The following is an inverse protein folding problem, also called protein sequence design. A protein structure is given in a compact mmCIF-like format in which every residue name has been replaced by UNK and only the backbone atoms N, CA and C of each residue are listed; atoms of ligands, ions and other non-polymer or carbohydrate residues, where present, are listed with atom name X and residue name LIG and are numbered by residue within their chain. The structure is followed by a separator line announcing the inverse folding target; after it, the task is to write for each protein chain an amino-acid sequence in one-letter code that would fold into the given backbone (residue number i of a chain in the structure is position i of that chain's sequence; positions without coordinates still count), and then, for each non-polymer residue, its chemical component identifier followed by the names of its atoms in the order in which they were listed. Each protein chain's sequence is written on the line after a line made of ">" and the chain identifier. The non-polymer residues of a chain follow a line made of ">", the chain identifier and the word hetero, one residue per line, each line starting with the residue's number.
data_IF_897669793525
#
_entry.id   IF_897669793525
#
_cell.length_a   1.000
_cell.length_b   1.000
_cell.length_c   1.000
_cell.angle_alpha   90.00
_cell.angle_beta   90.00
_cell.angle_gamma   90.00
#
_symmetry.space_group_name_H-M   'P 1'
#
loop_
_entity.id
_entity.type
_entity.pdbx_description
1 polymer ?
#
# COMPACT_ATOMS: atom_id res chain seq x y z
N UNK A 1 40.46 32.60 -12.93
CA UNK A 1 40.40 31.75 -12.86
C UNK A 1 38.77 31.38 -12.46
N UNK A 2 38.19 30.22 -13.49
CA UNK A 2 36.94 30.65 -13.01
C UNK A 2 36.15 30.06 -11.86
N UNK A 3 35.07 30.68 -11.42
CA UNK A 3 33.78 30.34 -10.19
C UNK A 3 33.50 28.49 -10.48
N UNK A 4 33.16 27.62 -9.47
CA UNK A 4 32.85 26.31 -9.60
C UNK A 4 32.37 26.03 -7.95
N UNK A 5 31.01 25.68 -8.37
CA UNK A 5 30.65 25.07 -6.88
C UNK A 5 29.46 25.94 -6.19
N UNK A 6 28.69 26.47 -6.41
CA UNK A 6 27.16 26.47 -5.94
C UNK A 6 26.37 26.03 -6.89
N UNK A 7 25.60 25.13 -6.65
CA UNK A 7 23.86 24.61 -6.54
C UNK A 7 24.33 22.65 -6.62
N UNK A 8 24.00 22.30 -5.64
CA UNK A 8 23.20 21.00 -5.44
C UNK A 8 21.84 21.43 -5.46
N UNK A 9 21.13 21.50 -6.96
CA UNK A 9 20.00 20.99 -6.95
C UNK A 9 19.77 19.75 -7.11
N UNK A 10 19.16 18.75 -6.05
CA UNK A 10 18.97 17.06 -6.02
C UNK A 10 17.22 17.41 -6.60
N UNK A 11 17.69 17.05 -8.32
CA UNK A 11 16.47 16.84 -9.21
C UNK A 11 16.01 14.96 -8.56
N UNK A 12 15.00 15.23 -7.81
CA UNK A 12 14.02 14.11 -7.96
C UNK A 12 12.67 14.30 -9.20
N UNK A 13 13.71 13.01 -10.18
CA UNK A 13 13.25 13.00 -11.45
C UNK A 13 11.99 11.56 -11.20
N UNK A 14 10.69 12.04 -11.39
CA UNK A 14 9.46 11.35 -11.02
C UNK A 14 9.33 10.64 -12.45
N UNK A 15 10.31 9.30 -12.24
CA UNK A 15 9.56 8.51 -13.70
C UNK A 15 8.56 7.85 -13.33
N UNK A 16 7.00 7.55 -14.00
CA UNK A 16 5.75 7.58 -13.97
C UNK A 16 6.24 5.87 -15.22
N UNK A 17 6.43 4.96 -14.36
CA UNK A 17 6.88 3.50 -15.16
C UNK A 17 5.37 3.18 -15.47
N UNK A 18 4.89 3.38 -16.51
CA UNK A 18 3.58 2.67 -17.20
C UNK A 18 4.11 1.58 -17.99
N UNK A 19 3.97 0.36 -17.40
CA UNK A 19 4.56 -0.29 -17.94
C UNK A 19 2.72 -1.61 -17.61
N UNK A 20 2.59 -1.26 -18.97
CA UNK A 20 0.80 -2.25 -18.91
C UNK A 20 1.48 -3.20 -19.47
N UNK A 21 1.66 -4.75 -19.24
CA UNK A 21 1.20 -6.11 -19.86
C UNK A 21 -0.06 -6.13 -19.75
N UNK A 22 -1.23 -6.31 -20.87
CA UNK A 22 -1.73 -7.46 -21.13
C UNK A 22 -1.64 -8.42 -20.98
N UNK A 23 -2.80 -9.12 -19.61
CA UNK A 23 -3.12 -10.12 -19.43
C UNK A 23 -4.34 -10.76 -20.17
N UNK A 24 -4.71 -11.29 -20.78
CA UNK A 24 -5.77 -12.00 -21.66
C UNK A 24 -6.36 -13.21 -20.80
N UNK A 25 -7.39 -12.87 -20.01
CA UNK A 25 -8.36 -14.42 -19.66
C UNK A 25 -9.06 -14.18 -19.33
N UNK A 26 -9.83 -14.94 -20.84
CA UNK A 26 -11.42 -15.08 -20.96
C UNK A 26 -12.13 -15.79 -19.86
N UNK A 27 -13.30 -15.09 -19.12
CA UNK A 27 -14.23 -15.75 -18.35
C UNK A 27 -15.34 -15.11 -18.73
N UNK A 28 -16.12 -15.65 -19.67
CA UNK A 28 -17.85 -15.25 -19.18
C UNK A 28 -18.36 -15.18 -18.51
N UNK A 29 -18.59 -14.11 -17.77
CA UNK A 29 -19.34 -13.95 -16.76
C UNK A 29 -20.15 -12.55 -17.53
N UNK A 30 -21.98 -13.29 -17.22
CA UNK A 30 -22.69 -12.22 -17.58
C UNK A 30 -22.44 -10.84 -17.28
N UNK A 31 -22.13 -9.85 -18.36
CA UNK A 31 -21.73 -8.44 -18.02
C UNK A 31 -22.81 -7.80 -17.20
N UNK A 32 -23.04 -7.73 -16.03
CA UNK A 32 -23.38 -6.61 -15.42
C UNK A 32 -23.13 -4.67 -16.18
N UNK A 33 -23.71 -3.89 -17.26
CA UNK A 33 -23.79 -3.36 -18.06
C UNK A 33 -22.37 -2.33 -17.52
N UNK A 34 -21.45 -2.55 -17.80
CA UNK A 34 -20.20 -1.41 -17.52
C UNK A 34 -20.80 -0.04 -17.14
N UNK A 35 -21.01 0.56 -15.92
CA UNK A 35 -21.19 2.01 -15.82
C UNK A 35 -20.03 2.78 -16.42
N UNK A 36 -19.88 3.67 -16.82
CA UNK A 36 -19.18 4.55 -17.47
C UNK A 36 -18.20 5.18 -16.69
N UNK A 37 -17.21 5.20 -16.23
CA UNK A 37 -16.53 5.44 -15.00
C UNK A 37 -16.88 7.38 -14.83
N UNK A 38 -16.23 7.80 -13.61
CA UNK A 38 -16.87 8.87 -13.90
C UNK A 38 -15.36 10.33 -13.64
N UNK A 39 -15.42 10.82 -13.57
CA UNK A 39 -13.93 11.73 -13.65
C UNK A 39 -13.80 12.43 -12.44
N UNK A 40 -14.75 12.69 -11.89
CA UNK A 40 -14.83 13.68 -10.57
C UNK A 40 -15.28 12.80 -9.29
N UNK A 41 -15.04 13.12 -8.05
CA UNK A 41 -16.26 12.75 -7.01
C UNK A 41 -15.88 13.44 -6.06
N UNK A 42 -16.86 14.00 -5.32
CA UNK A 42 -17.10 14.55 -4.28
C UNK A 42 -18.13 13.97 -3.10
N UNK A 43 -17.48 13.30 -2.07
CA UNK A 43 -18.07 12.92 -0.89
C UNK A 43 -18.20 14.01 0.50
N UNK A 44 -19.41 14.03 1.53
CA UNK A 44 -19.87 14.70 2.43
C UNK A 44 -19.25 13.15 3.13
N UNK A 45 -20.21 12.53 3.13
CA UNK A 45 -20.26 11.71 4.20
C UNK A 45 -21.20 10.11 3.53
N UNK A 46 -20.78 8.52 3.70
CA UNK A 46 -21.42 7.84 3.00
C UNK A 46 -22.91 8.10 3.37
N UNK A 47 -24.09 7.86 2.64
CA UNK A 47 -24.45 8.24 1.57
C UNK A 47 -24.49 9.53 0.40
N UNK A 48 -24.12 10.29 1.24
CA UNK A 48 -23.95 11.88 0.82
C UNK A 48 -23.06 11.76 0.08
N UNK A 49 -22.69 11.60 -1.29
CA UNK A 49 -21.79 11.72 -2.53
C UNK A 49 -22.08 12.13 -3.26
N UNK A 50 -21.88 12.39 -4.28
CA UNK A 50 -22.54 13.14 -5.98
C UNK A 50 -22.90 11.95 -6.68
N UNK A 51 -21.72 10.84 -6.70
CA UNK A 51 -22.37 9.37 -7.46
C UNK A 51 -22.19 8.94 -6.42
N UNK A 52 -22.90 7.28 -6.70
CA UNK A 52 -23.08 6.41 -5.94
C UNK A 52 -21.76 5.37 -5.54
N UNK A 53 -22.02 4.60 -4.73
CA UNK A 53 -20.87 3.73 -3.71
C UNK A 53 -20.62 2.74 -5.38
N UNK A 54 -21.65 2.77 -5.60
CA UNK A 54 -20.99 1.55 -6.75
C UNK A 54 -20.55 2.22 -8.01
N UNK A 55 -20.41 3.11 -8.16
CA UNK A 55 -20.14 3.78 -9.57
C UNK A 55 -18.12 3.96 -9.57
N UNK A 56 -17.80 3.61 -10.40
CA UNK A 56 -16.15 3.82 -10.62
C UNK A 56 -15.81 5.29 -11.23
N UNK A 57 -14.76 5.68 -10.51
CA UNK A 57 -14.06 6.93 -10.72
C UNK A 57 -12.55 7.08 -11.32
N UNK A 58 -12.84 7.51 -12.01
CA UNK A 58 -11.24 7.57 -12.97
C UNK A 58 -10.92 9.31 -13.23
N UNK A 59 -10.12 9.59 -12.42
CA UNK A 59 -9.67 10.90 -12.16
C UNK A 59 -9.46 11.83 -10.78
N UNK A 60 -10.40 12.25 -10.42
CA UNK A 60 -10.47 13.18 -9.00
C UNK A 60 -10.98 12.64 -7.90
N UNK A 61 -10.70 12.51 -6.94
CA UNK A 61 -11.61 12.29 -5.52
C UNK A 61 -11.39 13.28 -4.64
N UNK A 62 -12.31 14.00 -4.15
CA UNK A 62 -12.56 14.86 -2.63
C UNK A 62 -13.39 14.18 -1.87
N UNK A 63 -13.05 13.68 -0.60
CA UNK A 63 -13.72 13.19 0.70
C UNK A 63 -13.53 13.88 1.51
N UNK A 64 -14.51 14.91 2.01
CA UNK A 64 -14.14 15.82 2.91
C UNK A 64 -14.59 15.21 4.23
N UNK A 65 -15.37 14.36 4.69
CA UNK A 65 -15.31 13.19 6.08
C UNK A 65 -15.38 11.90 5.55
N UNK A 66 -16.06 11.56 4.67
CA UNK A 66 -16.31 9.97 4.38
C UNK A 66 -16.33 9.60 3.18
N UNK A 67 -15.97 9.07 2.13
CA UNK A 67 -16.47 8.65 0.74
C UNK A 67 -16.37 7.30 0.18
N UNK A 68 -17.20 6.94 -0.38
CA UNK A 68 -17.30 5.24 -0.72
C UNK A 68 -17.39 5.36 -2.27
N UNK A 69 -16.08 4.41 -3.39
CA UNK A 69 -16.57 3.78 -4.61
C UNK A 69 -16.14 2.75 -4.81
N UNK A 70 -16.66 2.18 -6.01
CA UNK A 70 -16.76 0.44 -6.36
C UNK A 70 -14.89 0.11 -6.81
N UNK A 71 -14.89 1.10 -7.97
CA UNK A 71 -13.29 1.18 -8.43
C UNK A 71 -12.97 2.67 -8.28
N UNK A 72 -11.58 2.67 -8.17
CA UNK A 72 -11.21 4.34 -8.07
C UNK A 72 -9.90 4.05 -8.71
N UNK A 73 -9.25 4.97 -10.14
CA UNK A 73 -7.95 5.24 -10.76
C UNK A 73 -7.63 6.85 -10.50
N UNK A 74 -6.94 7.31 -10.19
CA UNK A 74 -5.99 8.42 -9.90
C UNK A 74 -5.82 8.94 -8.52
N UNK A 75 -5.84 10.32 -8.15
CA UNK A 75 -5.70 11.34 -6.42
C UNK A 75 -6.89 11.39 -6.08
N UNK A 76 -6.90 10.57 -4.79
CA UNK A 76 -8.18 10.40 -4.19
C UNK A 76 -7.41 10.96 -3.03
N UNK A 77 -8.33 12.22 -2.14
CA UNK A 77 -7.54 12.85 -1.15
C UNK A 77 -9.28 13.23 -0.32
N UNK A 78 -8.66 12.58 0.95
CA UNK A 78 -9.94 12.96 2.19
C UNK A 78 -9.18 12.40 3.53
N UNK A 79 -10.65 12.77 4.80
CA UNK A 79 -10.28 12.44 5.54
C UNK A 79 -10.87 10.58 5.65
N UNK A 80 -11.74 10.44 4.97
CA UNK A 80 -11.62 8.99 4.90
C UNK A 80 -11.98 8.04 3.37
N UNK A 81 -11.24 7.31 3.02
CA UNK A 81 -11.11 7.09 1.99
C UNK A 81 -11.60 4.83 1.54
N UNK A 82 -13.02 5.22 1.19
CA UNK A 82 -13.47 3.93 0.90
C UNK A 82 -12.97 3.37 -0.38
N UNK A 83 -12.64 2.36 -1.16
CA UNK A 83 -12.65 1.68 -2.14
C UNK A 83 -13.03 0.42 -1.76
N UNK A 84 -14.11 -0.47 -2.47
CA UNK A 84 -14.67 -1.47 -2.52
C UNK A 84 -14.14 -2.46 -3.17
N UNK A 85 -13.44 -2.23 -4.11
CA UNK A 85 -13.08 -3.51 -5.18
C UNK A 85 -11.73 -2.46 -5.50
N UNK A 86 -10.81 -2.20 -6.58
CA UNK A 86 -9.64 -1.86 -6.65
C UNK A 86 -9.46 -0.26 -7.18
N UNK A 87 -8.21 -0.02 -6.52
CA UNK A 87 -7.49 1.24 -6.41
C UNK A 87 -6.52 1.21 -7.06
N UNK A 88 -6.23 1.84 -8.18
CA UNK A 88 -5.22 2.61 -8.75
C UNK A 88 -4.31 3.99 -8.47
N UNK A 89 -3.19 4.51 -8.32
CA UNK A 89 -2.70 5.75 -7.88
C UNK A 89 -1.98 6.12 -6.52
N UNK A 90 -2.91 7.54 -6.52
CA UNK A 90 -2.81 8.30 -5.13
C UNK A 90 -3.87 8.27 -4.14
N UNK A 91 -3.74 8.13 -2.67
CA UNK A 91 -4.97 8.19 -2.13
C UNK A 91 -3.83 8.49 -0.66
N UNK A 92 -4.29 9.67 -0.31
CA UNK A 92 -4.41 10.50 0.74
C UNK A 92 -5.21 10.53 1.63
N UNK A 93 -5.10 10.59 2.63
CA UNK A 93 -5.87 10.78 4.12
C UNK A 93 -5.91 9.80 5.37
N UNK A 94 -6.59 10.20 6.02
CA UNK A 94 -6.29 10.04 7.51
C UNK A 94 -6.73 8.27 7.69
N UNK A 95 -7.53 8.01 7.17
CA UNK A 95 -8.05 6.75 6.83
C UNK A 95 -8.35 6.21 5.27
N UNK A 96 -7.52 5.37 5.02
CA UNK A 96 -7.79 4.99 3.62
C UNK A 96 -7.76 2.86 3.58
N UNK A 97 -8.94 2.66 3.09
CA UNK A 97 -9.19 1.24 2.78
C UNK A 97 -9.10 0.99 1.36
N UNK A 98 -9.05 -0.04 1.06
CA UNK A 98 -9.46 -1.10 -0.18
C UNK A 98 -9.42 -2.34 0.50
N UNK A 99 -10.45 -3.09 -0.22
CA UNK A 99 -11.26 -4.18 0.45
C UNK A 99 -10.54 -5.29 -1.28
N UNK A 100 -10.46 -4.62 -2.20
CA UNK A 100 -10.04 -5.50 -2.69
C UNK A 100 -8.47 -5.16 -3.28
N UNK A 101 -7.75 -4.93 -4.21
CA UNK A 101 -6.38 -4.46 -4.46
C UNK A 101 -5.75 -3.03 -4.85
N UNK A 102 -4.68 -3.02 -3.58
CA UNK A 102 -4.23 -1.65 -4.45
C UNK A 102 -2.98 -1.22 -5.29
N UNK A 103 -3.29 -0.31 -6.21
CA UNK A 103 -1.60 -0.50 -6.87
C UNK A 103 -1.15 1.03 -6.89
N UNK A 104 -0.29 1.49 -6.55
CA UNK A 104 0.20 2.80 -6.48
C UNK A 104 0.71 3.62 -4.66
N UNK A 105 0.39 4.52 -4.22
CA UNK A 105 0.49 5.27 -2.62
C UNK A 105 -0.23 5.17 -1.93
N UNK A 106 -0.84 4.61 -0.95
CA UNK A 106 -1.70 4.74 0.49
C UNK A 106 -0.84 5.72 1.06
N UNK A 107 -0.69 6.87 1.82
CA UNK A 107 -0.26 7.67 2.89
C UNK A 107 -1.53 8.29 4.13
N UNK A 108 -1.25 7.84 4.87
CA UNK A 108 -2.69 8.29 5.70
C UNK A 108 -1.64 7.79 7.48
N UNK A 109 -2.95 8.19 8.40
CA UNK A 109 -2.55 7.70 9.57
C UNK A 109 -2.71 6.15 9.98
N UNK A 110 -4.22 5.76 8.87
CA UNK A 110 -4.35 4.34 8.80
C UNK A 110 -4.22 3.68 7.64
N UNK A 111 -3.74 2.63 6.79
CA UNK A 111 -3.74 2.52 5.47
C UNK A 111 -4.28 1.05 5.57
N UNK A 112 -5.43 0.34 5.07
CA UNK A 112 -5.83 -1.24 4.96
C UNK A 112 -5.90 -1.67 3.56
N UNK A 113 -5.04 -2.34 2.98
CA UNK A 113 -5.85 -3.14 2.14
C UNK A 113 -6.28 -4.67 2.11
N UNK A 114 -7.04 -5.29 1.97
CA UNK A 114 -7.51 -6.98 2.40
C UNK A 114 -7.04 -7.58 1.23
N UNK A 115 -6.89 -6.93 -0.15
CA UNK A 115 -6.28 -8.05 -1.21
C UNK A 115 -4.74 -7.97 -1.08
N UNK A 116 -4.01 -7.53 -2.39
CA UNK A 116 -2.70 -7.40 -2.53
C UNK A 116 -2.63 -5.60 -2.72
N UNK A 117 -1.34 -5.26 -2.00
CA UNK A 117 -0.73 -4.13 -2.41
C UNK A 117 0.33 -3.87 -2.98
N UNK A 118 0.12 -3.46 -4.17
CA UNK A 118 1.04 -3.30 -5.40
C UNK A 118 1.59 -1.64 -5.06
N UNK A 119 3.10 -1.77 -4.23
CA UNK A 119 3.27 0.22 -4.52
C UNK A 119 3.98 0.35 -2.89
N UNK A 120 3.62 1.60 -2.20
CA UNK A 120 4.14 2.52 -1.24
C UNK A 120 2.50 2.54 0.00
N UNK A 121 2.69 2.35 1.35
CA UNK A 121 2.04 2.51 2.20
C UNK A 121 2.76 3.22 3.44
N UNK A 122 2.49 4.47 3.37
CA UNK A 122 2.98 5.35 4.35
C UNK A 122 2.05 5.89 5.95
N UNK A 123 2.54 5.60 6.65
CA UNK A 123 1.55 5.76 7.92
C UNK A 123 1.70 5.24 9.38
N UNK A 124 1.17 5.86 10.18
CA UNK A 124 1.04 4.87 11.59
C UNK A 124 0.94 3.60 11.38
N UNK A 125 -0.04 3.35 10.76
CA UNK A 125 -0.36 1.42 10.40
C UNK A 125 -0.59 1.46 8.94
N UNK A 126 0.10 0.67 8.51
CA UNK A 126 0.13 -0.08 7.35
C UNK A 126 -0.12 -1.42 7.23
N UNK A 127 -1.51 -2.03 6.79
CA UNK A 127 -1.91 -3.63 6.94
C UNK A 127 -2.27 -3.89 4.98
N UNK A 128 -1.33 -4.59 4.85
CA UNK A 128 -2.15 -5.76 3.69
C UNK A 128 -1.67 -7.23 3.28
N UNK A 129 -2.48 -7.42 2.76
CA UNK A 129 -3.27 -9.12 3.20
C UNK A 129 -1.66 -10.05 2.49
N UNK A 130 -1.45 -9.24 0.96
CA UNK A 130 -0.44 -9.86 0.49
C UNK A 130 0.44 -8.21 0.27
N UNK A 131 1.90 -8.33 -0.26
CA UNK A 131 2.51 -6.88 -0.07
C UNK A 131 3.59 -7.09 -1.36
N UNK A 132 3.52 -6.79 -2.00
CA UNK A 132 4.74 -5.65 -2.91
C UNK A 132 5.13 -4.59 -3.03
N UNK A 133 6.14 -4.95 -2.47
CA UNK A 133 6.76 -2.99 -2.15
C UNK A 133 7.04 -2.19 -1.05
N UNK A 134 6.95 -1.13 -0.38
CA UNK A 134 7.52 -1.17 0.94
C UNK A 134 6.29 -0.13 1.64
N UNK A 135 6.37 -0.89 2.76
CA UNK A 135 5.68 0.04 4.02
C UNK A 135 6.20 0.59 4.91
N UNK A 136 6.25 1.49 5.20
CA UNK A 136 6.84 2.56 6.36
C UNK A 136 5.89 3.57 7.37
N UNK A 137 6.30 2.77 8.46
CA UNK A 137 5.08 3.41 9.45
C UNK A 137 5.88 2.83 10.79
N UNK A 138 4.83 2.88 11.96
CA UNK A 138 4.95 2.41 13.11
C UNK A 138 4.67 1.33 13.12
N UNK A 139 3.50 0.82 12.43
CA UNK A 139 3.04 -0.54 12.59
C UNK A 139 3.03 -1.21 11.04
N UNK A 140 3.72 -1.86 10.59
CA UNK A 140 3.63 -2.85 9.31
C UNK A 140 3.03 -3.98 9.21
N UNK A 141 2.41 -4.19 8.83
CA UNK A 141 1.65 -5.85 8.68
C UNK A 141 1.52 -6.09 7.30
N UNK A 142 1.63 -7.59 7.01
CA UNK A 142 1.50 -8.01 6.13
C UNK A 142 1.14 -9.98 6.13
N UNK A 143 -0.23 -9.93 6.15
CA UNK A 143 -0.63 -11.54 6.58
C UNK A 143 -0.02 -12.46 6.33
N UNK A 144 -0.11 -12.73 4.61
CA UNK A 144 0.55 -13.97 4.44
C UNK A 144 2.02 -13.40 3.25
N UNK A 145 2.07 -13.42 2.48
CA UNK A 145 3.18 -13.01 1.71
C UNK A 145 3.51 -11.53 1.43
N UNK A 146 4.69 -11.26 1.36
CA UNK A 146 6.03 -10.18 1.40
C UNK A 146 6.94 -10.09 0.60
N UNK A 147 6.85 -9.54 -0.57
CA UNK A 147 7.76 -9.29 -1.23
C UNK A 147 8.25 -7.71 -1.05
N UNK A 148 8.95 -7.36 -0.30
CA UNK A 148 8.93 -6.43 0.69
C UNK A 148 9.94 -5.58 1.20
N UNK A 149 9.99 -4.57 1.18
CA UNK A 149 10.83 -3.33 2.19
C UNK A 149 9.78 -2.85 3.39
N UNK A 150 10.12 -3.39 4.67
CA UNK A 150 9.32 -2.94 5.67
C UNK A 150 10.86 -2.17 6.92
N UNK A 151 9.81 -0.81 7.16
CA UNK A 151 10.37 0.06 8.05
C UNK A 151 9.59 0.41 8.95
N UNK A 152 9.60 0.39 10.37
CA UNK A 152 9.13 0.79 11.42
C UNK A 152 9.53 0.46 12.80
N UNK A 153 8.57 0.66 13.57
CA UNK A 153 8.72 0.20 14.97
C UNK A 153 8.03 -1.16 15.41
N UNK A 154 7.78 -1.72 14.49
CA UNK A 154 6.77 -3.34 14.52
C UNK A 154 7.25 -3.52 13.06
N UNK A 155 7.22 -4.33 12.54
CA UNK A 155 6.80 -5.11 11.43
C UNK A 155 6.61 -6.58 11.91
N UNK A 156 5.44 -7.12 11.06
CA UNK A 156 5.36 -8.64 10.93
C UNK A 156 4.92 -8.65 9.27
N UNK A 157 5.21 -9.80 9.35
CA UNK A 157 4.81 -10.42 7.91
C UNK A 157 4.67 -12.36 8.09
N UNK A 158 3.49 -12.65 7.31
CA UNK A 158 3.22 -14.29 7.61
C UNK A 158 4.93 -14.59 6.57
N UNK A 159 4.94 -14.73 5.71
CA UNK A 159 5.98 -15.05 4.49
C UNK A 159 6.71 -14.23 3.73
N UNK A 160 7.70 -13.47 4.02
CA UNK A 160 8.66 -12.13 3.78
C UNK A 160 9.97 -12.50 3.32
N UNK A 161 10.07 -12.39 1.80
CA UNK A 161 11.21 -12.68 1.14
C UNK A 161 11.72 -10.86 1.22
N UNK A 162 12.11 -10.35 1.49
CA UNK A 162 12.78 -9.08 1.44
C UNK A 162 13.77 -8.59 2.88
N UNK A 163 13.60 -7.37 2.90
CA UNK A 163 14.19 -6.79 4.51
C UNK A 163 13.13 -5.79 5.71
N UNK A 164 12.80 -6.30 6.78
CA UNK A 164 12.48 -6.12 7.91
C UNK A 164 13.39 -4.79 8.56
N UNK A 165 13.07 -3.80 8.81
CA UNK A 165 14.01 -2.69 9.47
C UNK A 165 13.41 -2.17 10.77
N UNK A 166 13.09 -3.06 11.68
CA UNK A 166 11.69 -2.38 13.03
C UNK A 166 12.69 -2.36 14.35
N UNK A 167 12.30 -1.38 14.73
CA UNK A 167 13.58 -0.24 15.70
C UNK A 167 12.69 -1.23 17.13
N UNK A 168 12.00 -2.03 17.26
CA UNK A 168 11.81 -2.61 18.44
C UNK A 168 11.87 -4.11 18.30
N UNK A 169 10.48 -4.48 17.29
CA UNK A 169 10.33 -6.12 16.55
C UNK A 169 9.81 -5.79 15.05
N UNK A 170 10.49 -7.51 14.64
CA UNK A 170 10.43 -7.35 13.52
C UNK A 170 9.83 -9.00 14.12
N UNK A 171 9.04 -9.62 13.00
CA UNK A 171 8.39 -11.51 13.23
C UNK A 171 7.95 -11.71 11.88
N UNK A 172 8.42 -12.73 11.57
CA UNK A 172 8.01 -13.63 10.17
C UNK A 172 8.07 -14.99 10.83
N UNK A 173 6.79 -15.50 10.02
CA UNK A 173 6.57 -16.83 10.15
C UNK A 173 7.79 -17.52 9.20
N UNK A 174 8.26 -17.03 8.30
CA UNK A 174 9.19 -17.89 6.97
C UNK A 174 9.85 -16.43 6.74
N UNK A 175 11.25 -16.49 6.71
CA UNK A 175 12.05 -15.08 5.79
C UNK A 175 13.17 -15.44 4.91
N UNK A 176 12.94 -14.98 3.85
CA UNK A 176 13.62 -15.64 2.93
C UNK A 176 14.81 -13.60 2.25
N UNK A 177 15.77 -13.14 3.54
CA UNK A 177 16.38 -12.04 3.34
C UNK A 177 16.66 -11.69 4.71
N UNK A 178 16.33 -10.55 5.52
CA UNK A 178 16.61 -9.83 6.57
C UNK A 178 15.96 -9.17 7.56
N UNK A 179 15.91 -9.52 8.63
CA UNK A 179 15.19 -8.56 10.18
C UNK A 179 15.94 -7.93 10.66
N UNK A 180 16.08 -6.50 10.49
CA UNK A 180 17.11 -6.11 11.46
C UNK A 180 15.98 -4.86 12.78
N UNK A 181 16.64 -5.03 13.64
CA UNK A 181 16.21 -4.63 15.28
C UNK A 181 15.84 -5.07 16.79
N UNK A 182 15.97 -4.69 17.69
CA UNK A 182 15.84 -5.21 18.77
C UNK A 182 15.19 -6.62 19.24
N UNK A 183 14.74 -7.06 18.61
CA UNK A 183 13.56 -8.27 19.15
C UNK A 183 13.96 -8.72 17.36
N UNK A 184 14.07 -9.87 16.84
CA UNK A 184 13.69 -10.13 15.38
C UNK A 184 13.50 -11.97 15.53
N UNK A 185 12.37 -12.04 15.28
CA UNK A 185 11.47 -13.61 14.92
C UNK A 185 11.01 -14.44 13.96
N UNK A 186 11.43 -15.71 13.79
CA UNK A 186 11.45 -16.48 12.73
C UNK A 186 10.78 -17.63 12.91
N UNK A 187 9.47 -17.67 12.85
CA UNK A 187 8.49 -18.98 14.15
C UNK A 187 8.85 -20.23 13.37
N UNK A 188 8.72 -20.01 11.98
CA UNK A 188 9.33 -21.90 12.05
C UNK A 188 10.88 -22.59 11.62
N UNK A 189 11.63 -21.91 12.23
CA UNK A 189 13.11 -21.85 12.20
C UNK A 189 13.66 -22.73 13.49
N UNK A 190 14.30 -23.36 13.03
CA UNK A 190 14.72 -24.48 14.53
C UNK A 190 15.96 -24.55 14.45
N UNK A 191 16.85 -24.60 15.26
CA UNK A 191 16.28 -24.72 16.92
C UNK A 191 16.35 -23.64 17.38
N UNK A 192 17.16 -22.19 16.95
CA UNK A 192 16.60 -21.06 17.11
C UNK A 192 15.81 -19.87 16.51
N UNK A 193 14.54 -19.66 17.39
CA UNK A 193 13.34 -18.47 16.60
C UNK A 193 13.98 -17.20 16.43
N UNK A 194 14.48 -16.69 17.54
CA UNK A 194 15.04 -15.33 17.77
C UNK A 194 16.33 -14.99 18.05
N UNK A 195 16.75 -13.76 17.34
CA UNK A 195 18.43 -13.69 17.31
C UNK A 195 17.91 -11.93 17.61
N UNK A 196 18.90 -11.26 18.18
CA UNK A 196 18.91 -9.89 18.74
C UNK A 196 19.67 -9.47 17.75
N UNK A 197 19.20 -7.74 17.26
CA UNK A 197 19.33 -6.93 16.40
C UNK A 197 19.56 -7.32 14.92
N UNK A 198 20.12 -8.45 14.63
CA UNK A 198 20.14 -8.52 12.94
C UNK A 198 19.67 -10.56 12.68
N UNK A 199 18.85 -10.78 12.56
CA UNK A 199 18.10 -12.06 12.13
C UNK A 199 18.31 -12.31 10.23
N UNK A 200 18.87 -13.30 9.61
CA UNK A 200 19.15 -13.61 8.33
C UNK A 200 18.74 -14.94 7.97
N UNK A 201 17.93 -14.80 7.21
CA UNK A 201 17.49 -15.95 6.79
C UNK A 201 17.14 -16.06 5.13
N UNK A 202 17.62 -17.49 4.51
CA UNK A 202 17.89 -17.97 3.06
C UNK A 202 17.84 -19.18 2.96
#
# INVERSE_FOLDING_TARGET
>A
MKSILQTGLLLVTLTIFCSGSAFSAETNSEATPQEVPKSFQLSLWHPAQIFKSETSITGFRLNLLYGMNRNFTGLDIGIGNKVTENMQGLQFGLLNSVDGNQSGWQDGIINIVKGRSVGLQTGLYNSADELKGVQIGLLNVADKNAKAFQFGLVNHAGKISGVQIGLLYNSADSLYGAQIGLLNFIWTREPVRFLPIINLGF
#
